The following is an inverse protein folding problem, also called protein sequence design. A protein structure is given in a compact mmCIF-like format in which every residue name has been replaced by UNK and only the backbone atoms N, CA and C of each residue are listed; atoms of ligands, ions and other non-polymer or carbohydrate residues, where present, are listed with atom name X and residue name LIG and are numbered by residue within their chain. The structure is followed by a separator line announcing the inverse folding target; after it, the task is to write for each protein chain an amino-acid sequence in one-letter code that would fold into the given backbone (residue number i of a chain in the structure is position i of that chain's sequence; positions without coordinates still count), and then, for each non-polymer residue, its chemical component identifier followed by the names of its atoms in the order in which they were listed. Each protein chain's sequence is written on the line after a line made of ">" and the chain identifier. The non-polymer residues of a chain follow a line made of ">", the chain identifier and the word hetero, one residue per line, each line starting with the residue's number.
data_IF_975841568375
#
_entry.id   IF_975841568375
#
_cell.length_a   1.000
_cell.length_b   1.000
_cell.length_c   1.000
_cell.angle_alpha   90.00
_cell.angle_beta   90.00
_cell.angle_gamma   90.00
#
_symmetry.space_group_name_H-M   'P 1'
#
loop_
_entity.id
_entity.type
_entity.pdbx_description
1 polymer ?
#
# COMPACT_ATOMS: atom_id res chain seq x y z
N UNK A 1 -21.69 8.28 21.10
CA UNK A 1 -20.02 8.09 21.62
C UNK A 1 -20.11 8.86 21.17
N UNK A 2 -18.87 9.33 22.04
CA UNK A 2 -17.83 10.35 21.56
C UNK A 2 -17.09 10.12 20.32
N UNK A 3 -16.87 10.83 19.22
CA UNK A 3 -15.69 10.68 18.20
C UNK A 3 -14.39 10.26 18.26
N UNK A 4 -14.15 10.74 19.72
CA UNK A 4 -12.58 11.10 20.37
C UNK A 4 -12.54 9.56 20.53
N UNK A 5 -12.83 9.06 21.22
CA UNK A 5 -12.55 7.64 21.92
C UNK A 5 -12.60 6.46 20.94
N UNK A 6 -13.51 6.68 19.69
CA UNK A 6 -13.43 5.78 18.69
C UNK A 6 -12.49 6.40 17.54
N UNK A 7 -11.77 7.41 17.78
CA UNK A 7 -10.89 7.92 16.65
C UNK A 7 -9.20 7.20 17.64
N UNK A 8 -9.24 7.35 18.38
CA UNK A 8 -8.50 6.62 19.52
C UNK A 8 -8.18 4.84 19.54
N UNK A 9 -9.45 4.39 19.84
CA UNK A 9 -9.28 2.85 19.52
C UNK A 9 -9.03 2.47 17.78
N UNK A 10 -9.44 3.42 17.29
CA UNK A 10 -8.88 3.08 15.82
C UNK A 10 -7.33 3.22 15.58
N UNK A 11 -6.27 4.38 16.12
CA UNK A 11 -5.07 4.50 15.68
C UNK A 11 -4.35 3.42 16.56
N UNK A 12 -5.19 3.18 17.67
CA UNK A 12 -4.79 1.87 18.51
C UNK A 12 -4.57 0.14 17.39
N UNK A 13 -5.84 0.09 16.55
CA UNK A 13 -6.24 -1.15 16.09
C UNK A 13 -5.30 -0.65 14.50
N UNK A 14 -5.22 0.37 14.07
CA UNK A 14 -4.30 0.41 13.02
C UNK A 14 -2.71 0.38 13.28
N UNK A 15 -2.23 0.77 14.69
CA UNK A 15 -1.35 0.51 14.81
C UNK A 15 -0.46 -0.99 15.27
N UNK A 16 -1.98 -2.14 15.63
CA UNK A 16 -1.95 -3.27 15.41
C UNK A 16 -2.14 -3.93 14.31
N UNK A 17 -2.85 -3.71 13.18
CA UNK A 17 -2.96 -3.93 11.94
C UNK A 17 -1.63 -4.03 11.34
N UNK A 18 -1.05 -2.70 11.67
CA UNK A 18 0.37 -2.84 10.74
C UNK A 18 0.96 -3.40 11.50
N UNK A 19 1.88 -3.69 12.54
CA UNK A 19 2.85 -4.67 13.15
C UNK A 19 2.55 -6.25 13.20
N UNK A 20 0.94 -6.34 13.03
CA UNK A 20 0.56 -7.75 13.17
C UNK A 20 -0.35 -8.34 12.36
N UNK A 21 -0.75 -7.41 11.03
CA UNK A 21 -1.57 -7.44 9.42
C UNK A 21 -1.85 -9.06 9.85
N UNK A 22 -1.17 -9.84 10.06
CA UNK A 22 -2.15 -11.35 10.44
C UNK A 22 -2.95 -11.80 11.39
N UNK A 23 -2.47 -11.61 12.16
CA UNK A 23 -3.56 -11.52 13.93
C UNK A 23 -4.70 -10.84 13.63
N UNK A 24 -4.42 -9.37 13.01
CA UNK A 24 -5.67 -8.46 12.63
C UNK A 24 -7.09 -8.92 11.84
N UNK A 25 -6.41 -9.31 10.66
CA UNK A 25 -6.98 -10.06 9.78
C UNK A 25 -7.91 -11.33 9.66
N UNK A 26 -6.70 -11.94 10.22
CA UNK A 26 -7.69 -13.35 10.91
C UNK A 26 -8.70 -12.79 11.94
N UNK A 27 -8.91 -11.79 12.54
CA UNK A 27 -9.67 -11.45 13.79
C UNK A 27 -10.80 -11.21 12.89
N UNK A 28 -10.49 -9.93 11.93
CA UNK A 28 -11.48 -9.72 11.06
C UNK A 28 -12.30 -11.04 10.22
N UNK A 29 -11.38 -11.68 9.53
CA UNK A 29 -12.47 -12.96 9.12
C UNK A 29 -13.16 -13.61 10.40
N UNK A 30 -12.84 -13.67 11.61
CA UNK A 30 -13.78 -14.76 12.37
C UNK A 30 -14.33 -13.68 13.36
N UNK A 31 -14.93 -12.57 12.67
CA UNK A 31 -15.59 -11.65 13.10
C UNK A 31 -17.22 -11.88 13.63
N UNK A 32 -17.66 -12.79 12.88
CA UNK A 32 -19.08 -13.77 13.08
C UNK A 32 -18.76 -14.36 14.39
N UNK A 33 -17.76 -15.03 14.66
CA UNK A 33 -17.68 -16.21 15.74
C UNK A 33 -17.57 -15.32 17.32
N UNK A 34 -16.42 -14.38 17.19
CA UNK A 34 -16.46 -13.21 18.21
C UNK A 34 -16.24 -11.65 17.87
N UNK A 35 -16.41 -10.71 19.31
CA UNK A 35 -16.22 -9.61 18.00
C UNK A 35 -14.91 -8.87 17.48
N UNK A 36 -15.64 -8.40 16.47
CA UNK A 36 -14.57 -8.38 15.54
C UNK A 36 -14.02 -6.74 15.50
N UNK A 37 -13.11 -6.47 15.48
CA UNK A 37 -12.68 -4.94 14.74
C UNK A 37 -13.54 -3.95 15.00
N UNK A 38 -13.54 -2.72 14.34
CA UNK A 38 -14.29 -1.78 13.97
C UNK A 38 -14.14 -1.55 13.02
N UNK A 39 -15.45 -1.33 12.02
CA UNK A 39 -15.18 -1.14 10.60
C UNK A 39 -14.79 0.28 9.96
N UNK A 40 -14.50 1.05 11.59
CA UNK A 40 -13.78 2.54 10.70
C UNK A 40 -11.87 2.04 10.86
N UNK A 41 -11.64 1.37 10.71
CA UNK A 41 -10.35 0.79 10.10
C UNK A 41 -10.24 0.55 9.07
N UNK A 42 -11.08 0.36 8.22
CA UNK A 42 -11.16 0.90 6.55
C UNK A 42 -10.50 2.33 6.04
N UNK A 43 -11.25 3.21 6.39
CA UNK A 43 -11.29 4.49 5.80
C UNK A 43 -9.61 4.77 6.81
N UNK A 44 -9.59 4.74 7.62
CA UNK A 44 -8.13 5.11 8.26
C UNK A 44 -6.86 3.89 7.65
N UNK A 45 -6.70 2.96 7.57
CA UNK A 45 -6.27 2.72 6.53
C UNK A 45 -5.63 2.95 5.35
N UNK A 46 -6.72 3.12 4.81
CA UNK A 46 -7.21 3.87 3.72
C UNK A 46 -6.53 5.28 3.55
N UNK A 47 -6.66 6.03 4.74
CA UNK A 47 -6.24 7.41 4.71
C UNK A 47 -4.73 7.49 5.22
N UNK A 48 -4.01 6.60 5.82
CA UNK A 48 -2.91 5.75 5.61
C UNK A 48 -1.84 5.79 4.88
N UNK A 49 -2.69 5.41 3.64
CA UNK A 49 -2.25 4.90 2.30
C UNK A 49 -1.95 6.00 1.75
N UNK A 50 -3.09 6.74 1.65
CA UNK A 50 -3.33 7.97 1.26
C UNK A 50 -1.99 9.07 1.10
N UNK A 51 -2.11 9.88 2.58
CA UNK A 51 -0.96 10.26 2.92
C UNK A 51 0.34 10.16 2.89
N UNK A 52 0.52 8.67 2.85
CA UNK A 52 1.81 8.27 2.70
C UNK A 52 2.47 8.49 1.69
N UNK A 53 1.58 7.67 0.35
CA UNK A 53 2.11 7.66 -0.73
C UNK A 53 1.94 9.39 -1.12
N UNK A 54 1.36 9.96 -0.64
CA UNK A 54 1.38 11.48 -1.41
C UNK A 54 2.20 11.94 -0.88
N UNK A 55 2.38 12.39 0.28
CA UNK A 55 3.43 12.80 1.36
C UNK A 55 5.13 12.80 0.49
N UNK A 56 5.37 11.31 0.20
CA UNK A 56 6.39 10.31 -0.69
C UNK A 56 6.67 11.34 -2.47
N UNK A 57 5.44 11.13 -2.78
CA UNK A 57 4.65 11.77 -4.56
C UNK A 57 5.32 13.48 -4.34
N UNK A 58 5.11 14.16 -3.19
CA UNK A 58 5.79 15.42 -3.05
C UNK A 58 6.98 15.94 -3.18
N UNK A 59 7.62 14.53 -2.09
CA UNK A 59 9.14 14.70 -1.51
C UNK A 59 9.84 14.31 -3.37
N UNK A 60 9.50 13.22 -4.04
CA UNK A 60 9.90 12.52 -5.14
C UNK A 60 10.21 13.80 -5.96
N UNK A 61 9.19 14.87 -6.30
CA UNK A 61 8.84 15.72 -7.41
C UNK A 61 9.61 17.31 -7.00
N UNK A 62 10.20 17.26 -5.93
CA UNK A 62 11.00 18.52 -5.03
C UNK A 62 11.38 19.32 -6.34
N UNK A 63 12.71 19.10 -6.73
CA UNK A 63 13.03 19.25 -8.08
C UNK A 63 12.80 19.68 -8.99
N UNK A 64 11.39 20.05 -8.87
CA UNK A 64 10.79 20.97 -10.26
C UNK A 64 9.58 21.82 -9.93
N UNK A 65 10.25 21.90 -8.68
CA UNK A 65 9.30 23.07 -7.62
C UNK A 65 8.16 22.99 -7.46
N UNK A 66 7.41 24.15 -6.77
CA UNK A 66 5.64 23.82 -5.97
C UNK A 66 5.06 23.06 -6.98
N UNK A 67 5.12 23.40 -8.53
CA UNK A 67 3.97 22.71 -8.96
C UNK A 67 4.42 21.21 -8.92
N UNK A 68 5.50 20.67 -9.55
CA UNK A 68 5.75 19.34 -9.60
C UNK A 68 5.69 18.82 -8.19
N UNK A 69 5.91 19.50 -7.13
CA UNK A 69 5.34 18.77 -5.41
C UNK A 69 4.18 18.36 -5.81
N UNK A 70 3.08 19.50 -6.05
CA UNK A 70 1.43 19.36 -6.28
C UNK A 70 1.13 17.96 -6.54
N UNK A 71 1.72 17.95 -8.65
CA UNK A 71 1.33 17.19 -8.88
C UNK A 71 1.59 15.79 -8.58
N UNK A 72 2.96 15.52 -7.66
CA UNK A 72 3.79 14.43 -7.09
C UNK A 72 2.35 14.01 -6.01
N UNK A 73 2.00 14.65 -5.17
CA UNK A 73 1.41 14.95 -4.36
C UNK A 73 0.05 13.99 -4.43
N UNK A 74 -0.75 14.38 -5.76
CA UNK A 74 -2.14 13.85 -6.43
C UNK A 74 -2.05 12.80 -6.87
N UNK A 75 -0.97 13.04 -7.83
CA UNK A 75 -0.71 11.97 -9.05
C UNK A 75 -0.13 10.52 -8.10
N UNK A 76 0.79 10.72 -7.78
CA UNK A 76 1.15 8.94 -6.62
C UNK A 76 0.06 8.47 -6.03
N UNK A 77 -0.66 9.12 -5.04
CA UNK A 77 -2.12 8.05 -4.86
C UNK A 77 -2.77 7.67 -5.85
N UNK A 78 -3.39 8.55 -6.67
CA UNK A 78 -4.45 8.10 -7.89
C UNK A 78 -3.36 6.99 -8.65
N UNK A 79 -2.13 6.86 -9.27
CA UNK A 79 -1.62 5.58 -9.74
C UNK A 79 -1.47 4.68 -8.94
N UNK A 80 -1.14 4.50 -7.24
CA UNK A 80 -1.70 3.77 -6.54
C UNK A 80 -2.85 3.07 -6.47
N UNK A 81 -3.52 4.13 -6.23
CA UNK A 81 -5.15 3.44 -5.95
C UNK A 81 -5.58 2.44 -7.29
N UNK A 82 -5.55 3.46 -8.02
CA UNK A 82 -5.66 2.72 -9.50
C UNK A 82 -5.01 1.51 -9.93
N UNK A 83 -4.24 1.07 -9.99
CA UNK A 83 -3.53 0.12 -9.51
C UNK A 83 -3.80 -0.84 -8.56
N UNK A 84 -4.36 -0.83 -7.74
CA UNK A 84 -4.65 -1.96 -6.22
C UNK A 84 -6.37 -2.03 -7.42
N UNK A 85 -6.86 -0.83 -7.16
CA UNK A 85 -8.60 -0.52 -7.69
C UNK A 85 -8.65 -1.72 -9.07
N UNK A 86 -7.93 -1.99 -9.75
CA UNK A 86 -7.96 -2.56 -11.05
C UNK A 86 -7.24 -4.20 -10.90
N UNK A 87 -6.73 -4.28 -9.92
CA UNK A 87 -6.58 -5.84 -9.55
C UNK A 87 -7.09 -6.66 -8.97
N UNK A 88 -7.95 -5.61 -7.55
CA UNK A 88 -8.41 -6.56 -6.77
C UNK A 88 -9.53 -7.27 -7.32
N UNK A 89 -10.49 -6.82 -8.01
CA UNK A 89 -11.84 -7.77 -8.61
C UNK A 89 -10.90 -8.93 -9.14
N UNK A 90 -9.61 -8.58 -10.30
CA UNK A 90 -9.23 -9.94 -10.19
C UNK A 90 -8.56 -10.89 -9.29
N UNK A 91 -8.16 -10.40 -8.06
CA UNK A 91 -7.76 -11.25 -6.42
C UNK A 91 -8.94 -12.15 -6.30
N UNK A 92 -10.47 -11.18 -6.37
CA UNK A 92 -11.36 -11.64 -5.18
C UNK A 92 -11.93 -13.07 -6.28
N UNK A 93 -12.32 -12.83 -7.77
CA UNK A 93 -13.08 -13.29 -8.54
C UNK A 93 -12.04 -14.28 -8.62
N UNK A 94 -11.07 -14.51 -9.13
CA UNK A 94 -9.93 -15.88 -9.00
C UNK A 94 -9.88 -16.29 -7.68
N UNK A 95 -10.11 -15.73 -6.52
CA UNK A 95 -9.78 -16.84 -5.04
C UNK A 95 -11.39 -17.34 -4.80
N UNK A 96 -12.39 -16.85 -5.43
CA UNK A 96 -14.07 -17.51 -5.22
C UNK A 96 -13.79 -18.68 -6.50
N UNK A 97 -13.37 -18.45 -7.34
CA UNK A 97 -12.93 -19.63 -8.40
C UNK A 97 -12.38 -21.01 -7.88
N UNK A 98 -11.29 -20.42 -7.14
CA UNK A 98 -10.51 -21.29 -6.75
C UNK A 98 -10.84 -21.77 -5.18
N UNK A 99 -12.26 -21.41 -5.16
CA UNK A 99 -12.63 -22.44 -3.75
C UNK A 99 -12.28 -22.22 -2.89
N UNK A 100 -12.07 -20.33 -2.71
CA UNK A 100 -11.40 -19.39 -1.14
C UNK A 100 -12.62 -19.15 -0.61
N UNK A 101 -12.66 -19.21 1.10
CA UNK A 101 -14.35 -18.84 1.86
C UNK A 101 -13.61 -17.80 2.31
N UNK A 102 -13.01 -16.60 1.61
CA UNK A 102 -12.64 -15.36 1.99
C UNK A 102 -13.74 -14.62 1.81
N UNK A 103 -14.53 -13.90 2.68
CA UNK A 103 -15.40 -12.89 2.29
C UNK A 103 -14.64 -11.24 1.34
N UNK A 104 -15.27 -10.67 0.40
CA UNK A 104 -14.57 -9.79 -0.27
C UNK A 104 -13.60 -8.45 0.90
N UNK A 105 -14.60 -8.36 2.40
CA UNK A 105 -14.03 -7.44 3.36
C UNK A 105 -12.72 -8.11 3.89
N UNK A 106 -12.57 -9.12 4.10
CA UNK A 106 -11.46 -9.72 4.37
C UNK A 106 -10.28 -9.33 3.51
N UNK A 107 -10.36 -9.78 2.41
CA UNK A 107 -9.33 -9.47 1.13
C UNK A 107 -9.40 -8.19 0.86
N UNK A 108 -10.20 -7.15 0.78
CA UNK A 108 -9.75 -6.08 0.63
C UNK A 108 -9.21 -5.41 2.31
N UNK A 109 -9.85 -6.06 3.09
CA UNK A 109 -8.36 -5.19 4.53
C UNK A 109 -6.92 -5.72 4.34
N UNK A 110 -6.56 -7.36 3.75
CA UNK A 110 -5.50 -7.60 3.90
C UNK A 110 -4.66 -6.51 2.95
N UNK A 111 -5.35 -6.60 1.21
CA UNK A 111 -4.51 -5.69 0.62
C UNK A 111 -4.19 -4.25 1.62
N UNK A 112 -5.43 -3.50 2.55
CA UNK A 112 -5.26 -1.99 2.15
C UNK A 112 -4.01 -2.13 3.53
N UNK A 113 -4.38 -3.13 4.62
CA UNK A 113 -3.01 -3.49 5.48
C UNK A 113 -1.76 -3.25 4.96
N UNK A 114 -1.57 -3.93 3.66
CA UNK A 114 -0.30 -4.50 2.99
C UNK A 114 -0.23 -3.10 2.30
N UNK A 115 -1.02 -2.13 1.89
CA UNK A 115 -0.98 -0.78 0.98
C UNK A 115 -0.55 0.63 1.96
N UNK A 116 -1.18 0.23 3.34
CA UNK A 116 -0.59 1.36 4.48
C UNK A 116 0.45 0.65 5.25
N UNK A 117 0.73 -0.81 4.94
CA UNK A 117 2.18 -0.52 5.77
C UNK A 117 3.05 -0.08 4.35
N UNK A 118 3.06 -0.25 3.49
CA UNK A 118 3.35 0.41 1.97
C UNK A 118 4.01 1.82 2.00
N UNK A 119 3.23 2.17 2.68
CA UNK A 119 3.06 3.72 2.53
C UNK A 119 3.85 4.31 3.91
N UNK A 120 3.69 3.59 5.28
CA UNK A 120 4.78 3.92 5.81
C UNK A 120 6.34 3.58 5.53
N UNK A 121 6.79 2.49 4.82
CA UNK A 121 8.06 2.31 4.48
C UNK A 121 8.09 3.05 3.28
N UNK A 122 7.50 3.86 2.98
CA UNK A 122 7.77 5.29 1.72
C UNK A 122 7.86 6.36 2.33
N UNK A 123 7.11 6.51 3.35
CA UNK A 123 7.21 7.89 4.43
C UNK A 123 8.81 8.01 4.82
N UNK A 124 9.28 6.49 5.58
CA UNK A 124 10.57 6.16 6.17
C UNK A 124 11.23 6.44 5.05
N UNK A 125 11.21 6.49 3.86
CA UNK A 125 12.10 6.67 2.58
C UNK A 125 12.16 7.96 2.26
N UNK A 126 11.51 9.26 2.94
CA UNK A 126 11.07 10.54 2.50
C UNK A 126 12.71 10.72 2.75
N UNK A 127 13.69 11.30 3.74
CA UNK A 127 14.94 11.55 4.03
C UNK A 127 16.01 10.94 3.10
N UNK A 128 16.14 9.73 2.40
CA UNK A 128 16.87 9.46 1.42
C UNK A 128 16.47 9.96 0.11
N UNK A 129 14.93 10.07 -0.09
CA UNK A 129 14.72 10.34 -1.96
C UNK A 129 15.09 12.01 -1.26
N UNK A 130 14.92 13.23 -0.53
CA UNK A 130 15.52 14.34 -0.61
C UNK A 130 16.84 14.55 -0.38
N UNK A 131 17.29 13.99 0.66
CA UNK A 131 19.10 13.42 0.18
C UNK A 131 19.57 13.93 -0.73
N UNK A 132 19.23 12.90 -1.51
CA UNK A 132 19.65 12.69 -2.82
C UNK A 132 19.21 13.75 -3.79
N UNK A 133 17.48 13.87 -3.47
CA UNK A 133 17.25 15.02 -4.49
C UNK A 133 17.83 16.39 -4.19
N UNK A 134 18.47 16.55 -3.61
CA UNK A 134 19.39 18.09 -3.05
C UNK A 134 20.42 17.99 -2.79
N UNK A 135 21.26 16.69 -2.87
CA UNK A 135 23.27 16.58 -3.25
C UNK A 135 23.38 16.59 -4.42
N UNK A 136 22.35 15.68 -5.53
CA UNK A 136 23.14 15.42 -6.61
C UNK A 136 21.46 16.25 -7.95
N UNK A 137 22.64 16.33 -8.97
CA UNK A 137 21.80 17.70 -9.61
C UNK A 137 21.47 16.79 -11.02
N UNK A 138 21.97 15.10 -10.80
CA UNK A 138 21.90 14.22 -12.35
C UNK A 138 20.12 13.75 -11.48
N UNK A 139 19.60 13.73 -13.05
CA UNK A 139 18.12 12.97 -13.24
C UNK A 139 18.19 11.60 -12.93
N UNK A 140 19.56 10.85 -13.76
CA UNK A 140 19.23 9.46 -13.33
C UNK A 140 19.82 8.72 -12.37
N UNK A 141 20.22 9.27 -11.40
CA UNK A 141 20.54 8.85 -10.12
C UNK A 141 19.37 9.41 -9.10
N UNK A 142 18.58 10.61 -9.43
CA UNK A 142 17.11 10.66 -9.11
C UNK A 142 16.26 9.08 -9.00
N UNK A 143 16.09 8.88 -10.59
CA UNK A 143 15.68 7.79 -10.94
C UNK A 143 15.92 6.30 -10.13
N UNK A 144 17.60 6.52 -10.09
CA UNK A 144 17.71 5.09 -9.27
C UNK A 144 17.34 4.95 -8.03
N UNK A 145 17.17 6.29 -7.17
CA UNK A 145 16.97 6.12 -6.02
C UNK A 145 15.84 6.16 -5.63
N UNK A 146 14.98 6.60 -6.19
CA UNK A 146 13.20 6.35 -6.66
C UNK A 146 12.67 4.79 -7.09
N UNK A 147 13.34 4.62 -8.15
CA UNK A 147 13.14 2.65 -8.04
C UNK A 147 14.07 1.92 -6.92
N UNK A 148 14.72 1.85 -6.15
CA UNK A 148 15.48 1.72 -5.83
C UNK A 148 14.42 1.39 -4.07
N UNK A 149 14.35 2.60 -3.80
CA UNK A 149 12.98 2.80 -3.07
C UNK A 149 11.96 2.04 -3.30
N UNK A 150 10.75 2.40 -4.49
CA UNK A 150 9.74 1.25 -4.25
C UNK A 150 9.72 -0.06 -4.96
N UNK A 151 10.80 -0.65 -5.07
CA UNK A 151 11.38 -1.95 -5.17
C UNK A 151 11.63 -2.77 -4.23
N UNK A 152 12.09 -1.98 -2.94
CA UNK A 152 12.78 -1.96 -1.79
C UNK A 152 11.13 -2.07 -1.07
N UNK A 153 10.08 -1.12 -1.22
CA UNK A 153 8.86 -1.23 -0.58
C UNK A 153 8.06 -2.43 -1.01
N UNK A 154 7.90 -2.65 -2.23
CA UNK A 154 7.29 -3.52 -3.03
C UNK A 154 7.85 -4.57 -2.60
N UNK A 155 8.88 -5.20 -2.52
CA UNK A 155 9.38 -6.81 -1.51
C UNK A 155 8.88 -6.62 -0.54
N UNK A 156 8.82 -5.71 0.53
CA UNK A 156 8.28 -5.54 1.94
C UNK A 156 6.55 -6.04 1.66
N UNK A 157 5.93 -5.00 1.01
CA UNK A 157 4.84 -5.02 0.38
C UNK A 157 4.41 -6.24 0.67
N UNK A 158 5.46 -7.26 -0.71
CA UNK A 158 5.00 -8.81 -1.13
C UNK A 158 4.85 -9.47 -0.33
N UNK A 159 5.93 -9.40 1.29
CA UNK A 159 6.24 -10.09 2.28
C UNK A 159 5.02 -9.90 2.99
N UNK A 160 4.63 -8.92 3.71
CA UNK A 160 4.05 -8.57 4.17
C UNK A 160 2.39 -9.30 3.78
N UNK A 161 2.17 -8.92 2.83
CA UNK A 161 0.81 -9.32 2.02
C UNK A 161 0.67 -11.00 2.15
N UNK A 162 1.87 -11.88 1.57
CA UNK A 162 2.41 -13.10 1.44
C UNK A 162 1.91 -14.09 3.10
N UNK A 163 2.74 -13.50 3.50
CA UNK A 163 2.54 -13.65 5.61
C UNK A 163 0.55 -13.53 6.15
N UNK A 164 -0.02 -12.63 5.35
CA UNK A 164 -1.33 -12.48 5.67
C UNK A 164 -2.40 -13.06 4.96
N UNK A 165 -1.79 -13.94 4.21
CA UNK A 165 -2.49 -14.44 3.16
C UNK A 165 -2.14 -16.04 3.36
N UNK A 166 -1.49 -16.42 4.03
CA UNK A 166 -1.04 -17.34 5.04
C UNK A 166 -1.64 -17.51 5.65
N UNK A 167 -1.89 -16.57 6.90
CA UNK A 167 -2.20 -16.67 7.68
C UNK A 167 -3.88 -17.40 7.79
N UNK A 168 -4.53 -16.50 6.68
CA UNK A 168 -5.76 -16.52 6.39
C UNK A 168 -6.27 -17.94 5.65
N UNK A 169 -5.69 -18.34 4.97
CA UNK A 169 -5.67 -19.83 3.98
C UNK A 169 -4.27 -20.64 4.66
N UNK A 170 -4.37 -20.84 5.53
CA UNK A 170 -2.85 -21.79 5.63
C UNK A 170 -2.82 -22.98 4.60
N UNK A 171 -3.57 -23.79 4.56
CA UNK A 171 -3.59 -24.74 3.14
C UNK A 171 -3.54 -24.78 1.89
N UNK A 172 -3.34 -23.02 1.19
CA UNK A 172 -3.67 -22.77 0.01
C UNK A 172 -2.10 -22.44 -0.39
N UNK A 173 -1.82 -22.64 -1.32
CA UNK A 173 -0.48 -21.91 -2.38
C UNK A 173 -0.18 -21.14 -2.33
N UNK A 174 0.83 -20.62 -1.79
CA UNK A 174 0.90 -19.01 -2.46
C UNK A 174 1.25 -18.89 -3.95
N UNK A 175 1.79 -19.55 -4.56
CA UNK A 175 1.78 -19.07 -5.92
C UNK A 175 0.55 -18.19 -6.84
N UNK A 176 -0.52 -18.50 -6.48
CA UNK A 176 -1.58 -17.70 -7.38
C UNK A 176 -1.50 -15.88 -6.06
N UNK A 177 -1.40 -15.75 -4.85
CA UNK A 177 -0.80 -14.45 -4.44
C UNK A 177 0.09 -13.90 -4.76
N UNK A 178 1.22 -14.56 -4.94
CA UNK A 178 2.40 -14.13 -5.83
C UNK A 178 2.77 -13.47 -7.43
N UNK A 179 1.44 -14.27 -7.96
CA UNK A 179 1.26 -14.34 -9.40
C UNK A 179 0.27 -12.91 -9.68
N UNK A 180 -0.43 -12.87 -8.67
CA UNK A 180 -1.25 -11.75 -8.13
C UNK A 180 -0.88 -10.12 -8.28
N UNK A 181 0.25 -10.41 -6.97
CA UNK A 181 1.18 -8.88 -6.61
C UNK A 181 1.88 -8.91 -8.07
N UNK A 182 2.82 -10.11 -8.82
CA UNK A 182 3.34 -9.54 -9.83
C UNK A 182 2.57 -8.86 -10.73
N UNK A 183 1.09 -9.16 -11.06
CA UNK A 183 0.50 -8.22 -11.70
C UNK A 183 -0.02 -6.83 -11.39
N UNK A 184 0.12 -7.13 -9.75
CA UNK A 184 -0.52 -5.40 -9.49
C UNK A 184 0.80 -4.93 -9.85
N UNK A 185 1.76 -5.28 -9.84
CA UNK A 185 3.45 -4.42 -9.70
C UNK A 185 3.56 -4.32 -11.37
N UNK A 186 3.31 -4.44 -12.20
CA UNK A 186 3.47 -4.99 -13.92
C UNK A 186 2.32 -3.35 -13.80
N UNK A 187 0.94 -3.53 -13.39
CA UNK A 187 -0.27 -2.15 -13.44
C UNK A 187 0.59 -1.10 -12.36
N UNK A 188 1.33 -1.04 -11.56
CA UNK A 188 1.21 -0.02 -10.75
C UNK A 188 2.60 0.36 -11.77
N UNK A 189 3.40 0.03 -12.25
CA UNK A 189 4.94 0.75 -13.12
C UNK A 189 4.19 1.04 -14.49
N UNK A 190 3.13 0.23 -15.13
CA UNK A 190 2.62 0.98 -16.47
C UNK A 190 1.71 2.48 -15.54
N UNK A 191 0.99 2.50 -14.63
CA UNK A 191 0.47 3.50 -14.52
C UNK A 191 1.33 4.76 -13.80
N UNK A 192 2.15 4.20 -12.88
CA UNK A 192 3.39 5.09 -12.83
C UNK A 192 4.52 6.11 -13.90
N UNK A 193 4.65 4.88 -14.99
CA UNK A 193 4.68 5.77 -16.34
C UNK A 193 3.83 6.72 -16.88
N UNK A 194 2.47 6.13 -16.73
CA UNK A 194 1.49 6.95 -17.64
C UNK A 194 1.18 8.61 -16.77
N UNK A 195 1.54 8.33 -15.49
CA UNK A 195 1.04 9.73 -14.52
C UNK A 195 2.66 11.07 -14.59
N UNK A 196 3.40 9.60 -15.36
CA UNK A 196 4.86 10.55 -16.13
C UNK A 196 5.51 10.78 -14.10
N UNK A 197 5.52 9.53 -13.50
CA UNK A 197 6.44 10.25 -12.01
C UNK A 197 7.76 9.58 -11.42
N UNK A 198 7.97 8.79 -12.80
CA UNK A 198 9.71 8.87 -12.79
C UNK A 198 10.22 9.52 -14.19
N UNK A 199 9.50 10.85 -14.57
CA UNK A 199 10.49 11.68 -15.45
C UNK A 199 11.02 12.50 -14.27
N UNK A 200 11.96 12.40 -14.48
CA UNK A 200 13.22 13.28 -14.07
C UNK A 200 14.02 14.26 -14.64
N UNK A 201 13.73 14.17 -16.47
CA UNK A 201 14.40 15.42 -17.02
C UNK A 201 14.32 16.62 -16.27
N UNK A 202 15.42 17.56 -16.31
CA UNK A 202 16.46 18.80 -16.38
C UNK A 202 16.16 19.73 -17.24
#
# INVERSE_FOLDING_TARGET
>A
MSLSRDLSTALHEVGVALRRPEEFTTRWRDRRLAPGPNPIVFPVLLMCAVLGIAAYGLVMRLHEGWGGMLAGLLKAPVAAGLAWTLALPALYILNSALGSKLDASTTLLAALSTVSFGSLALLASIPITWFFGLALPYGLVRLAVNLTVFAGVGVCMVDVFLRTMKALEPERSRAYATLWLALVGVIGAELMTLFSLFHFDA
#
